data_IF_660590880072
#
_entry.id   IF_660590880072
#
_cell.length_a   1.000
_cell.length_b   1.000
_cell.length_c   1.000
_cell.angle_alpha   90.00
_cell.angle_beta   90.00
_cell.angle_gamma   90.00
#
_symmetry.space_group_name_H-M   'P 1'
#
loop_
_entity.id
_entity.type
_entity.pdbx_description
1 polymer ?
#
# COMPACT_ATOMS: atom_id res chain seq x y z
N UNK A 1 26.57 -13.24 -13.77
CA UNK A 1 25.40 -12.53 -13.60
C UNK A 1 24.67 -11.83 -14.99
N UNK A 2 23.76 -11.76 -15.17
CA UNK A 2 22.94 -12.23 -16.30
C UNK A 2 22.47 -10.62 -15.79
N UNK A 3 23.07 -9.75 -16.67
CA UNK A 3 22.62 -8.02 -17.05
C UNK A 3 21.33 -8.40 -17.36
N UNK A 4 20.10 -7.77 -16.25
CA UNK A 4 18.80 -8.43 -16.99
C UNK A 4 18.46 -6.76 -17.31
N UNK A 5 18.27 -6.76 -18.55
CA UNK A 5 17.43 -5.63 -18.79
C UNK A 5 16.44 -4.53 -18.29
N UNK A 6 17.10 -3.20 -18.09
CA UNK A 6 16.07 -2.63 -17.41
C UNK A 6 15.86 -1.43 -18.25
N UNK A 7 14.67 -1.02 -19.19
CA UNK A 7 14.63 0.37 -19.79
C UNK A 7 14.14 1.52 -19.19
N UNK A 8 14.01 1.43 -17.98
CA UNK A 8 13.94 2.32 -17.13
C UNK A 8 15.39 3.09 -17.09
N UNK A 9 16.46 2.41 -16.48
CA UNK A 9 17.90 2.49 -16.51
C UNK A 9 18.34 3.06 -17.96
N UNK A 10 18.25 2.21 -18.80
CA UNK A 10 18.80 2.59 -20.04
C UNK A 10 18.11 4.24 -20.73
N UNK A 11 16.77 4.48 -20.82
CA UNK A 11 16.32 6.06 -20.33
C UNK A 11 16.93 7.32 -19.93
N UNK A 12 17.25 7.09 -18.92
CA UNK A 12 17.81 7.83 -17.97
C UNK A 12 19.51 7.85 -18.48
N UNK A 13 20.11 6.65 -18.44
CA UNK A 13 21.44 6.49 -19.51
C UNK A 13 21.93 7.37 -21.11
N UNK A 14 20.91 7.27 -21.41
CA UNK A 14 20.33 7.85 -22.86
C UNK A 14 20.84 9.58 -22.32
N UNK A 15 19.66 10.10 -21.51
CA UNK A 15 19.07 11.15 -21.03
C UNK A 15 20.64 11.72 -20.74
N UNK A 16 21.37 11.28 -19.41
CA UNK A 16 22.67 11.67 -19.05
C UNK A 16 23.26 11.69 -20.54
N UNK A 17 23.74 11.11 -21.17
CA UNK A 17 24.89 11.37 -22.18
C UNK A 17 24.58 12.47 -23.09
N UNK A 18 23.58 13.06 -22.79
CA UNK A 18 22.93 14.00 -24.26
C UNK A 18 23.35 15.85 -23.79
N UNK A 19 23.41 16.38 -24.47
CA UNK A 19 24.20 18.34 -24.26
C UNK A 19 23.02 18.18 -23.32
N UNK A 20 23.50 19.81 -22.59
CA UNK A 20 22.32 20.17 -21.28
C UNK A 20 21.19 20.83 -22.18
N UNK A 21 21.01 21.10 -23.14
CA UNK A 21 19.42 21.71 -23.88
C UNK A 21 18.81 20.41 -24.17
N UNK A 22 19.36 19.35 -24.52
CA UNK A 22 18.79 17.97 -24.99
C UNK A 22 18.18 17.27 -23.72
N UNK A 23 19.11 17.40 -22.52
CA UNK A 23 18.89 16.57 -21.41
C UNK A 23 17.28 17.28 -20.98
N UNK A 24 17.42 18.81 -21.01
CA UNK A 24 16.39 19.08 -20.10
C UNK A 24 14.79 19.19 -20.55
N UNK A 25 14.75 18.70 -22.00
CA UNK A 25 13.81 18.24 -22.86
C UNK A 25 13.51 16.86 -22.74
N UNK A 26 14.40 16.08 -22.62
CA UNK A 26 14.16 14.81 -22.18
C UNK A 26 14.41 14.34 -20.94
N UNK A 27 13.98 14.62 -19.84
CA UNK A 27 14.28 14.94 -18.75
C UNK A 27 12.58 14.85 -18.39
N UNK A 28 12.08 16.07 -18.87
CA UNK A 28 10.41 16.04 -19.11
C UNK A 28 9.74 15.43 -19.97
N UNK A 29 10.16 14.82 -21.07
CA UNK A 29 9.20 13.73 -21.61
C UNK A 29 9.51 12.51 -21.18
N UNK A 30 11.03 12.10 -19.90
CA UNK A 30 11.05 10.61 -19.67
C UNK A 30 10.04 10.62 -18.10
N UNK A 31 9.87 12.56 -17.43
CA UNK A 31 9.32 12.21 -16.62
C UNK A 31 7.56 12.24 -16.79
N UNK A 32 7.03 11.96 -17.79
CA UNK A 32 5.88 12.26 -18.74
C UNK A 32 5.56 10.70 -18.34
N UNK A 33 6.00 9.93 -19.47
CA UNK A 33 6.06 8.67 -19.32
C UNK A 33 6.45 7.76 -18.33
N UNK A 34 7.23 7.96 -17.16
CA UNK A 34 7.46 7.39 -15.91
C UNK A 34 6.48 7.78 -14.91
N UNK A 35 4.89 8.45 -15.34
CA UNK A 35 3.68 8.80 -14.19
C UNK A 35 3.24 7.20 -13.68
N UNK A 36 3.47 6.26 -14.53
CA UNK A 36 2.27 5.10 -14.14
C UNK A 36 3.73 4.61 -13.49
N UNK A 37 5.13 4.28 -13.19
CA UNK A 37 5.62 4.05 -12.17
C UNK A 37 5.61 4.79 -11.26
N UNK A 38 6.03 5.52 -11.20
CA UNK A 38 5.88 6.64 -9.85
C UNK A 38 4.25 6.26 -9.02
N UNK A 39 3.35 6.05 -9.72
CA UNK A 39 1.73 6.06 -9.21
C UNK A 39 1.89 4.43 -8.48
N UNK A 40 2.80 3.49 -9.06
CA UNK A 40 3.11 2.09 -8.64
C UNK A 40 4.10 2.61 -7.43
N UNK A 41 4.80 2.84 -7.34
CA UNK A 41 6.10 3.11 -6.00
C UNK A 41 5.28 3.70 -5.14
N UNK A 42 4.27 5.28 -5.18
CA UNK A 42 3.62 5.92 -4.39
C UNK A 42 2.87 4.97 -3.67
N UNK A 43 1.60 4.31 -4.65
CA UNK A 43 0.72 3.18 -4.11
C UNK A 43 1.50 2.10 -2.63
N UNK A 44 2.55 1.42 -3.05
CA UNK A 44 3.15 0.45 -2.19
C UNK A 44 3.70 1.67 -0.86
N UNK A 45 3.89 2.36 -1.19
CA UNK A 45 4.98 3.55 0.15
C UNK A 45 3.56 3.98 0.29
N UNK A 46 2.32 4.22 0.34
CA UNK A 46 1.10 4.72 0.96
C UNK A 46 0.86 3.46 1.74
N UNK A 47 0.04 2.62 1.26
CA UNK A 47 0.28 1.20 1.98
C UNK A 47 1.40 0.88 3.16
N UNK A 48 2.52 0.51 2.66
CA UNK A 48 3.73 0.29 3.61
C UNK A 48 3.65 1.21 4.96
N UNK A 49 3.21 2.49 4.35
CA UNK A 49 2.94 3.65 5.76
C UNK A 49 1.67 3.97 6.68
N UNK A 50 0.50 3.17 6.21
CA UNK A 50 -0.87 3.16 6.61
C UNK A 50 -1.61 4.60 5.81
N UNK A 51 -1.18 5.02 4.70
CA UNK A 51 -1.77 6.42 4.30
C UNK A 51 -3.03 6.05 3.23
N UNK A 52 -4.34 6.14 3.53
CA UNK A 52 -5.09 6.29 2.71
C UNK A 52 -5.21 6.74 1.25
N UNK A 53 -4.54 6.49 0.44
CA UNK A 53 -4.48 6.99 -1.23
C UNK A 53 -5.13 7.59 -1.62
N UNK A 54 -6.76 7.73 -1.42
CA UNK A 54 -7.93 8.66 -2.01
C UNK A 54 -7.14 9.96 -1.23
N UNK A 55 -6.32 10.35 -0.37
CA UNK A 55 -6.08 11.57 0.24
C UNK A 55 -4.25 11.60 -0.31
N UNK A 56 -3.97 10.72 0.01
CA UNK A 56 -2.46 11.12 -0.19
C UNK A 56 -1.66 10.70 -1.38
N UNK A 57 -2.31 9.96 -2.17
CA UNK A 57 -1.43 9.10 -3.34
C UNK A 57 -0.71 10.48 -4.22
N UNK A 58 -1.68 11.30 -4.45
CA UNK A 58 -1.05 12.51 -5.42
C UNK A 58 0.30 13.12 -4.48
N UNK A 59 0.28 13.37 -3.48
CA UNK A 59 1.60 14.00 -2.62
C UNK A 59 2.72 12.92 -2.68
N UNK A 60 2.29 11.25 -2.55
CA UNK A 60 3.67 10.69 -2.83
C UNK A 60 3.95 10.76 -4.03
N UNK A 61 3.22 10.35 -5.31
CA UNK A 61 3.12 11.05 -6.17
C UNK A 61 4.79 11.71 -6.82
N UNK A 62 4.28 13.10 -6.39
CA UNK A 62 4.84 14.01 -6.19
C UNK A 62 6.22 14.16 -5.64
N UNK A 63 6.32 13.70 -4.44
CA UNK A 63 7.65 13.37 -3.75
C UNK A 63 8.61 12.54 -4.51
N UNK A 64 8.16 11.18 -4.89
CA UNK A 64 8.53 10.22 -6.02
C UNK A 64 9.49 10.77 -6.95
N UNK A 65 8.29 11.67 -7.65
CA UNK A 65 8.63 12.19 -8.61
C UNK A 65 9.78 13.52 -8.78
N UNK A 66 9.65 13.89 -7.82
CA UNK A 66 10.85 15.17 -7.32
C UNK A 66 12.07 14.66 -6.99
N UNK A 67 12.32 13.09 -6.36
CA UNK A 67 13.36 12.36 -6.30
C UNK A 67 14.09 11.83 -6.61
N UNK A 68 12.77 11.34 -8.19
CA UNK A 68 13.96 10.80 -9.80
C UNK A 68 14.19 11.89 -10.57
N UNK A 69 13.94 13.04 -10.52
CA UNK A 69 14.59 13.79 -11.25
C UNK A 69 16.03 14.89 -10.06
N UNK A 70 15.76 14.74 -9.16
CA UNK A 70 17.15 15.01 -8.15
C UNK A 70 18.58 13.87 -8.50
N UNK A 71 17.43 12.80 -8.58
CA UNK A 71 18.84 11.53 -9.15
C UNK A 71 19.07 11.50 -10.58
N UNK A 72 17.98 11.70 -11.35
CA UNK A 72 19.13 11.95 -12.47
C UNK A 72 19.65 13.40 -12.62
N UNK A 73 19.43 14.41 -11.74
CA UNK A 73 20.50 15.18 -11.62
C UNK A 73 21.61 14.93 -11.32
N UNK A 74 21.73 14.62 -10.61
CA UNK A 74 23.00 13.09 -9.53
C UNK A 74 23.74 12.48 -10.51
N UNK A 75 22.73 11.95 -11.46
CA UNK A 75 23.89 11.21 -12.38
C UNK A 75 24.45 11.78 -13.78
N UNK A 76 23.97 12.87 -13.65
CA UNK A 76 24.55 14.29 -14.96
C UNK A 76 25.78 14.13 -14.50
N UNK A 77 25.51 14.64 -12.62
CA UNK A 77 26.99 15.42 -12.44
C UNK A 77 28.40 14.16 -11.85
N UNK A 78 27.48 12.95 -11.79
CA UNK A 78 28.28 11.80 -11.62
C UNK A 78 27.84 10.32 -12.48
N UNK A 79 27.70 10.29 -13.61
CA UNK A 79 27.56 9.27 -14.19
C UNK A 79 28.32 7.55 -13.55
N UNK A 80 29.20 7.80 -12.47
CA UNK A 80 29.81 6.39 -12.18
C UNK A 80 28.63 5.65 -10.90
N UNK A 81 27.71 6.63 -10.84
CA UNK A 81 26.07 5.72 -9.87
C UNK A 81 25.69 4.49 -10.63
N UNK A 82 25.82 4.56 -12.15
CA UNK A 82 25.09 3.48 -12.64
C UNK A 82 25.92 2.38 -12.39
N UNK A 83 26.70 2.03 -11.78
CA UNK A 83 28.24 1.04 -12.09
C UNK A 83 27.07 0.51 -10.51
N UNK A 84 26.66 1.01 -9.78
CA UNK A 84 26.15 0.41 -8.37
C UNK A 84 24.63 0.24 -8.61
N UNK A 85 24.10 0.59 -9.68
CA UNK A 85 22.74 0.67 -9.41
C UNK A 85 21.99 -0.44 -10.95
N UNK A 86 21.74 -1.55 -10.66
CA UNK A 86 21.04 -2.85 -11.08
C UNK A 86 19.82 -2.30 -11.43
N UNK A 87 19.01 -1.74 -10.72
CA UNK A 87 17.55 -1.44 -11.16
C UNK A 87 16.95 -0.29 -10.44
N UNK A 88 17.06 0.65 -11.81
CA UNK A 88 16.73 2.32 -11.46
C UNK A 88 15.64 2.36 -10.69
N UNK A 89 14.34 1.53 -11.01
CA UNK A 89 13.26 1.77 -10.05
C UNK A 89 12.86 1.28 -8.70
N UNK A 90 13.92 0.11 -8.46
CA UNK A 90 14.06 -0.67 -7.03
C UNK A 90 15.12 0.71 -6.58
N UNK A 91 15.77 1.40 -7.08
CA UNK A 91 16.71 2.09 -6.45
C UNK A 91 16.00 4.12 -6.43
N UNK A 92 15.40 4.16 -7.12
CA UNK A 92 13.99 4.83 -6.96
C UNK A 92 13.31 5.09 -5.15
N UNK A 93 12.90 3.55 -5.42
CA UNK A 93 12.29 3.27 -4.20
C UNK A 93 12.41 3.37 -2.61
N UNK A 94 14.39 2.92 -2.94
CA UNK A 94 14.58 2.75 -1.52
C UNK A 94 14.91 4.41 -0.98
N UNK A 95 15.31 5.22 -1.74
CA UNK A 95 15.82 6.64 -2.15
C UNK A 95 14.56 7.53 -1.82
N UNK A 96 13.34 7.04 -2.40
CA UNK A 96 12.23 7.97 -2.30
C UNK A 96 11.60 7.87 -0.19
N UNK A 97 12.09 6.48 -0.12
CA UNK A 97 11.35 5.85 1.59
C UNK A 97 11.63 6.84 2.44
N UNK A 98 12.12 7.38 2.73
CA UNK A 98 13.08 8.44 3.84
C UNK A 98 12.04 9.79 3.69
N UNK A 99 11.94 10.11 2.14
CA UNK A 99 11.26 11.01 2.00
C UNK A 99 9.63 11.41 2.31
N UNK A 100 9.17 10.04 1.73
CA UNK A 100 7.22 10.12 1.89
C UNK A 100 7.73 9.48 3.77
N UNK A 101 8.63 8.89 4.36
CA UNK A 101 8.24 8.79 5.79
C UNK A 101 8.34 10.38 6.95
N UNK A 102 8.74 11.13 6.07
CA UNK A 102 9.25 12.12 6.27
C UNK A 102 7.69 13.29 6.27
N UNK A 103 7.00 12.98 5.21
CA UNK A 103 5.92 13.88 4.65
C UNK A 103 4.71 13.29 5.62
N UNK A 104 5.13 12.01 6.19
CA UNK A 104 4.24 11.12 7.09
C UNK A 104 4.41 11.48 8.15
N UNK A 105 5.39 11.65 8.80
CA UNK A 105 5.70 12.25 10.33
C UNK A 105 5.25 14.05 10.20
N UNK A 106 5.00 15.21 8.90
CA UNK A 106 4.97 16.09 9.18
C UNK A 106 3.96 16.83 8.91
N UNK A 107 2.67 16.02 8.06
CA UNK A 107 2.00 16.41 7.14
C UNK A 107 0.94 15.69 7.10
N UNK A 108 0.93 14.25 6.68
CA UNK A 108 -0.57 13.41 7.06
C UNK A 108 -0.55 12.99 8.33
N UNK A 109 -0.05 12.73 9.09
CA UNK A 109 0.12 12.49 10.87
C UNK A 109 -0.15 13.85 11.46
N UNK A 110 -1.30 14.74 11.08
CA UNK A 110 -1.85 15.63 11.95
C UNK A 110 -0.68 16.45 12.05
N UNK A 111 -1.06 18.10 11.59
CA UNK A 111 0.16 18.98 11.92
C UNK A 111 1.15 18.91 12.91
N UNK A 112 2.08 19.31 12.78
CA UNK A 112 3.48 19.49 13.98
C UNK A 112 3.30 20.51 14.97
N UNK A 113 2.58 20.07 16.00
CA UNK A 113 2.91 20.54 16.86
C UNK A 113 4.08 20.06 17.88
N UNK A 114 4.91 20.70 18.51
CA UNK A 114 6.49 19.56 18.65
C UNK A 114 5.53 18.61 19.58
N UNK A 115 6.08 17.34 19.79
CA UNK A 115 5.53 16.23 20.60
C UNK A 115 5.11 15.54 19.99
N UNK A 116 4.19 15.63 18.59
CA UNK A 116 3.28 14.56 18.18
C UNK A 116 4.09 13.58 17.05
N UNK A 117 5.44 13.67 17.08
CA UNK A 117 6.23 13.03 16.19
C UNK A 117 6.63 11.56 17.05
N UNK A 118 6.68 11.78 18.17
CA UNK A 118 7.37 10.84 19.79
C UNK A 118 6.03 9.85 19.98
N UNK A 119 5.04 11.24 19.65
CA UNK A 119 3.83 9.90 19.90
C UNK A 119 3.19 9.09 18.92
N UNK A 120 3.30 9.51 17.76
CA UNK A 120 3.04 8.83 16.48
C UNK A 120 4.17 7.59 16.57
N UNK A 121 5.11 7.86 16.93
CA UNK A 121 6.18 6.59 17.21
C UNK A 121 5.93 5.60 18.12
N UNK A 122 5.59 6.21 19.27
CA UNK A 122 4.78 5.39 20.64
C UNK A 122 3.90 4.47 20.03
N UNK A 123 3.01 5.08 19.52
CA UNK A 123 1.51 4.08 19.10
C UNK A 123 1.79 3.20 18.28
N UNK A 124 2.79 3.63 17.07
CA UNK A 124 3.67 2.52 16.16
C UNK A 124 3.59 0.99 17.11
N UNK A 125 4.58 1.29 17.86
CA UNK A 125 5.40 0.49 19.08
C UNK A 125 4.38 -0.36 19.70
N UNK A 126 3.13 0.26 20.17
CA UNK A 126 2.41 -0.29 20.76
C UNK A 126 1.59 -1.08 19.93
N UNK A 127 1.35 -0.55 18.96
CA UNK A 127 0.03 -1.79 17.82
C UNK A 127 0.93 -2.83 16.85
N UNK A 128 2.63 -2.59 16.98
CA UNK A 128 2.99 -3.87 16.83
C UNK A 128 3.26 -4.77 17.92
N UNK A 129 3.26 -4.40 19.12
CA UNK A 129 3.53 -5.02 19.94
C UNK A 129 2.75 -6.44 20.12
N UNK A 130 1.06 -5.13 20.35
CA UNK A 130 -0.09 -6.07 20.55
C UNK A 130 -0.25 -7.15 19.71
N UNK A 131 -0.02 -6.66 17.89
CA UNK A 131 0.08 -8.00 17.36
C UNK A 131 1.40 -9.03 17.63
N UNK A 132 2.41 -8.84 18.11
CA UNK A 132 3.21 -9.79 18.17
C UNK A 132 2.58 -10.57 19.28
N UNK A 133 1.87 -9.89 20.70
CA UNK A 133 1.40 -10.86 21.27
C UNK A 133 -0.01 -11.83 20.95
N UNK A 134 -1.17 -11.67 19.91
CA UNK A 134 -1.53 -12.13 19.74
C UNK A 134 -1.19 -13.27 19.01
N UNK A 135 -0.09 -12.97 17.96
CA UNK A 135 0.60 -14.00 17.20
C UNK A 135 1.34 -15.26 18.23
N UNK A 136 1.91 -14.69 18.99
CA UNK A 136 2.29 -15.39 20.22
C UNK A 136 1.21 -15.91 21.37
N UNK A 137 -0.20 -15.71 21.01
CA UNK A 137 -0.83 -16.78 21.85
C UNK A 137 -1.60 -16.04 22.94
N UNK A 138 -1.29 -14.72 22.74
CA UNK A 138 -2.12 -14.14 23.58
C UNK A 138 -3.32 -13.31 23.22
N UNK A 139 -4.59 -14.16 24.37
CA UNK A 139 -6.16 -13.78 23.76
C UNK A 139 -6.42 -12.91 24.48
N UNK A 140 -6.83 -11.82 23.39
CA UNK A 140 -7.06 -10.36 24.12
C UNK A 140 -6.04 -9.31 24.56
N UNK A 141 -4.78 -9.60 24.35
CA UNK A 141 -4.03 -8.10 25.49
C UNK A 141 -4.54 -6.51 25.69
N UNK A 142 -4.75 -6.63 27.06
CA UNK A 142 -4.90 -5.42 27.69
C UNK A 142 -3.76 -4.31 27.27
N UNK A 143 -4.34 -2.91 26.73
CA UNK A 143 -3.48 -1.94 27.10
C UNK A 143 -2.08 -1.66 27.68
N UNK A 144 -2.40 -2.31 28.91
CA UNK A 144 -1.05 -1.79 30.20
C UNK A 144 -0.21 -3.31 29.92
N UNK A 145 -0.89 -4.16 29.75
CA UNK A 145 0.55 -5.82 29.21
C UNK A 145 0.93 -5.35 27.47
N UNK A 146 0.05 -4.64 26.83
CA UNK A 146 1.21 -4.11 25.87
C UNK A 146 1.86 -3.38 25.94
N UNK A 147 1.80 -2.06 26.66
CA UNK A 147 2.45 -1.05 27.18
C UNK A 147 3.68 -1.57 28.48
N UNK A 148 3.40 -2.67 29.01
CA UNK A 148 4.58 -2.87 29.57
C UNK A 148 5.72 -3.59 29.03
N UNK A 149 5.01 -5.10 27.97
CA UNK A 149 5.62 -5.53 27.38
C UNK A 149 6.63 -5.08 26.32
N UNK A 150 6.07 -3.82 25.43
CA UNK A 150 6.73 -2.74 25.00
C UNK A 150 7.57 -2.04 25.35
N UNK A 151 7.21 -1.37 26.68
CA UNK A 151 8.84 -0.93 27.48
C UNK A 151 9.95 -1.69 27.84
N UNK A 152 9.60 -3.00 28.41
CA UNK A 152 10.49 -4.23 28.25
C UNK A 152 11.09 -4.51 27.17
N UNK A 153 10.91 -4.44 26.20
CA UNK A 153 11.61 -4.71 25.26
C UNK A 153 12.16 -3.34 24.58
N UNK A 154 11.70 -1.97 24.88
CA UNK A 154 12.98 -1.08 24.71
C UNK A 154 14.10 -0.71 25.55
N UNK A 155 13.83 -1.05 26.91
CA UNK A 155 14.65 -0.94 27.40
C UNK A 155 15.73 -2.35 27.49
N UNK A 156 15.57 -2.91 27.09
CA UNK A 156 16.55 -4.06 26.22
C UNK A 156 17.24 -3.85 25.14
N UNK A 157 16.52 -3.41 24.28
CA UNK A 157 17.44 -2.90 23.14
C UNK A 157 17.55 -1.51 22.82
N UNK A 158 17.25 -0.48 23.74
CA UNK A 158 17.88 0.69 23.76
C UNK A 158 18.76 1.62 24.65
N UNK A 159 19.69 2.34 24.44
CA UNK A 159 20.69 2.50 25.85
C UNK A 159 20.07 3.70 26.75
N UNK A 160 19.00 4.23 25.91
CA UNK A 160 17.78 5.07 27.14
C UNK A 160 16.85 5.33 26.18
N UNK A 161 15.77 4.67 26.79
CA UNK A 161 14.39 5.45 25.89
C UNK A 161 13.70 6.57 26.67
N UNK A 162 14.35 6.92 27.83
CA UNK A 162 13.12 7.50 28.01
C UNK A 162 13.84 9.04 27.84
N UNK A 163 15.18 9.47 27.43
CA UNK A 163 15.80 10.41 26.97
C UNK A 163 15.01 10.48 25.52
N UNK A 164 15.19 9.63 25.28
CA UNK A 164 14.52 9.40 23.26
C UNK A 164 13.30 10.10 23.28
N UNK A 165 12.44 9.85 24.51
CA UNK A 165 11.05 9.91 24.32
C UNK A 165 10.01 8.92 23.99
N UNK A 166 10.30 8.06 23.78
CA UNK A 166 10.06 6.56 23.51
C UNK A 166 9.11 5.73 24.59
N UNK A 167 9.04 6.32 25.95
CA UNK A 167 8.49 5.55 26.92
C UNK A 167 7.00 5.44 26.92
N UNK A 168 6.33 4.28 26.54
CA UNK A 168 4.85 4.36 25.92
C UNK A 168 4.19 4.72 27.59
N UNK A 169 2.81 4.69 27.49
CA UNK A 169 2.29 4.74 28.83
C UNK A 169 0.36 4.65 28.25
N UNK A 170 -0.28 4.07 29.02
CA UNK A 170 -1.49 3.64 28.47
C UNK A 170 -2.69 4.59 27.68
N UNK A 171 -2.15 5.87 28.25
CA UNK A 171 -2.37 7.16 27.74
C UNK A 171 -2.76 7.37 26.52
N UNK A 172 -1.41 7.30 25.46
CA UNK A 172 -0.75 7.18 24.18
C UNK A 172 -2.12 6.41 23.31
N UNK A 173 -2.77 5.40 23.86
CA UNK A 173 -3.84 4.60 23.32
C UNK A 173 -4.83 5.63 22.89
N UNK A 174 -5.20 6.48 24.10
CA UNK A 174 -6.85 7.78 23.93
C UNK A 174 -6.15 8.76 23.33
N UNK A 175 -5.06 9.17 23.43
CA UNK A 175 -4.87 10.93 23.00
C UNK A 175 -5.71 10.79 21.32
N UNK A 176 -6.91 11.76 21.59
CA UNK A 176 -7.74 12.21 20.49
C UNK A 176 -6.77 13.68 19.69
N UNK A 177 -6.64 13.30 18.84
CA UNK A 177 -6.09 14.24 17.90
C UNK A 177 -7.10 15.21 17.71
N UNK A 178 -7.19 16.81 17.99
CA UNK A 178 -8.47 18.06 17.67
C UNK A 178 -9.18 17.55 17.11
N UNK A 179 -10.61 17.68 17.06
CA UNK A 179 -11.88 16.80 16.42
C UNK A 179 -12.25 17.19 14.85
N UNK A 180 -11.16 18.13 14.28
CA UNK A 180 -12.03 18.61 12.92
C UNK A 180 -11.49 17.54 11.86
N UNK A 181 -11.12 16.53 11.87
CA UNK A 181 -11.02 15.28 10.85
C UNK A 181 -10.91 13.94 11.29
N UNK A 182 -12.22 13.51 12.08
CA UNK A 182 -12.01 12.35 12.06
C UNK A 182 -13.74 11.97 11.96
N UNK A 183 -13.41 11.59 10.40
CA UNK A 183 -14.62 10.91 9.76
C UNK A 183 -14.11 9.36 10.43
N UNK A 184 -15.07 8.63 11.18
CA UNK A 184 -14.71 7.52 11.52
C UNK A 184 -13.75 6.72 10.77
N UNK A 185 -12.83 6.56 11.00
CA UNK A 185 -11.46 5.54 10.28
C UNK A 185 -12.59 3.65 10.63
N UNK A 186 -13.27 3.92 10.04
CA UNK A 186 -13.62 2.14 10.32
C UNK A 186 -12.03 1.69 9.94
N UNK A 187 -10.98 1.37 10.79
CA UNK A 187 -10.21 0.34 10.60
C UNK A 187 -10.75 -1.04 11.27
N UNK A 188 -11.71 -1.54 10.52
CA UNK A 188 -12.21 -2.92 10.89
C UNK A 188 -10.17 -3.47 10.65
N UNK A 189 -10.48 -4.05 11.49
CA UNK A 189 -8.99 -5.34 11.72
C UNK A 189 -9.26 -6.19 10.58
N UNK A 190 -8.58 -5.92 9.22
CA UNK A 190 -8.65 -6.77 8.10
C UNK A 190 -7.18 -7.31 8.79
N UNK A 191 -6.49 -8.55 8.77
CA UNK A 191 -5.31 -8.98 8.56
C UNK A 191 -4.55 -8.32 7.82
N UNK A 192 -3.25 -8.16 8.84
CA UNK A 192 -1.74 -7.27 8.23
C UNK A 192 -1.42 -8.23 7.14
N UNK A 193 -1.72 -9.50 6.96
CA UNK A 193 -1.14 -10.57 6.02
C UNK A 193 -1.75 -10.63 4.74
N UNK A 194 -3.07 -10.00 4.88
CA UNK A 194 -3.68 -10.08 3.95
C UNK A 194 -3.57 -9.33 2.57
N UNK A 195 -3.00 -10.08 1.38
CA UNK A 195 -2.40 -9.47 0.37
C UNK A 195 -3.10 -8.29 -0.90
N UNK A 196 -4.62 -8.37 0.29
CA UNK A 196 -5.67 -7.08 -0.31
C UNK A 196 -6.40 -6.84 0.87
N UNK A 197 -6.16 -5.56 0.88
CA UNK A 197 -6.65 -4.73 2.38
C UNK A 197 -8.27 -4.97 2.28
N UNK A 198 -9.06 -4.93 2.96
CA UNK A 198 -10.63 -5.12 2.99
C UNK A 198 -11.48 -3.81 2.50
N UNK A 199 -10.52 -3.15 2.16
CA UNK A 199 -11.36 -1.54 1.43
C UNK A 199 -10.89 -1.81 0.18
N UNK A 200 -9.39 -2.84 -0.15
CA UNK A 200 -9.40 -2.42 -1.61
C UNK A 200 -10.35 -3.83 -2.26
N UNK A 201 -10.12 -4.75 -1.19
CA UNK A 201 -11.08 -5.79 -1.70
C UNK A 201 -12.60 -5.35 -2.67
N UNK A 202 -13.51 -4.89 -1.68
CA UNK A 202 -14.28 -3.63 -2.02
C UNK A 202 -14.47 -3.03 -3.30
N UNK A 203 -13.29 -2.86 -3.66
CA UNK A 203 -13.25 -1.56 -5.07
C UNK A 203 -13.20 -2.71 -5.81
N UNK A 204 -11.94 -3.95 -5.92
CA UNK A 204 -11.53 -4.43 -6.50
C UNK A 204 -13.26 -5.48 -7.32
N UNK A 205 -13.95 -5.62 -6.43
CA UNK A 205 -14.93 -6.40 -6.58
C UNK A 205 -16.28 -5.73 -7.28
N UNK A 206 -16.41 -4.64 -6.62
CA UNK A 206 -17.33 -3.62 -7.22
C UNK A 206 -17.02 -3.19 -8.44
N UNK A 207 -15.65 -2.54 -8.75
CA UNK A 207 -14.87 -2.64 -10.39
C UNK A 207 -14.79 -3.58 -11.16
N UNK A 208 -14.91 -4.64 -10.86
CA UNK A 208 -15.28 -6.19 -11.54
C UNK A 208 -16.59 -6.43 -11.62
N UNK A 209 -17.01 -6.11 -11.06
CA UNK A 209 -19.08 -6.11 -11.16
C UNK A 209 -19.59 -5.06 -12.62
N UNK A 210 -18.67 -3.91 -12.15
CA UNK A 210 -18.91 -2.71 -13.22
C UNK A 210 -18.54 -3.02 -14.45
N UNK A 211 -17.61 -3.55 -14.76
CA UNK A 211 -16.69 -4.42 -16.22
C UNK A 211 -17.83 -5.27 -16.56
N UNK A 212 -17.90 -6.25 -15.84
CA UNK A 212 -18.63 -7.64 -16.28
C UNK A 212 -20.41 -6.99 -16.23
N UNK A 213 -21.27 -6.23 -15.96
CA UNK A 213 -22.14 -5.83 -16.18
C UNK A 213 -21.99 -4.81 -17.80
N UNK A 214 -21.23 -4.36 -17.84
CA UNK A 214 -21.05 -3.80 -19.16
C UNK A 214 -20.79 -4.76 -20.32
N UNK A 215 -20.03 -5.84 -20.34
CA UNK A 215 -19.86 -6.56 -21.18
C UNK A 215 -21.17 -7.91 -21.37
N UNK A 216 -21.52 -7.92 -19.99
CA UNK A 216 -22.98 -8.52 -20.15
C UNK A 216 -23.82 -8.29 -18.89
N UNK A 217 -24.80 -8.20 -18.72
CA UNK A 217 -25.62 -8.03 -17.57
C UNK A 217 -25.88 -8.85 -16.76
N UNK A 218 -25.80 -10.34 -17.46
CA UNK A 218 -26.16 -11.47 -16.66
C UNK A 218 -24.66 -11.76 -15.74
N UNK A 219 -23.56 -11.55 -16.51
CA UNK A 219 -21.92 -11.86 -15.87
C UNK A 219 -22.37 -10.81 -14.86
N UNK A 220 -22.59 -9.59 -14.53
CA UNK A 220 -22.36 -9.06 -13.95
C UNK A 220 -23.43 -9.02 -12.48
N UNK A 221 -24.86 -9.95 -12.77
CA UNK A 221 -25.34 -10.36 -11.98
C UNK A 221 -24.84 -11.52 -11.00
N UNK A 222 -24.07 -12.36 -11.72
CA UNK A 222 -23.28 -13.77 -11.30
C UNK A 222 -22.27 -13.40 -10.58
N UNK A 223 -21.70 -12.08 -11.17
CA UNK A 223 -20.53 -11.89 -9.88
C UNK A 223 -21.16 -11.42 -9.07
N UNK A 224 -22.36 -10.26 -8.83
CA UNK A 224 -22.58 -9.97 -7.78
C UNK A 224 -22.69 -10.74 -6.92
N UNK A 225 -23.96 -11.56 -7.22
CA UNK A 225 -24.58 -12.86 -6.31
C UNK A 225 -22.91 -13.68 -5.75
N UNK A 226 -21.52 -13.53 -6.39
CA UNK A 226 -20.64 -13.80 -5.56
C UNK A 226 -20.16 -13.45 -4.55
N UNK A 227 -20.14 -12.46 -5.00
CA UNK A 227 -18.88 -11.40 -4.54
C UNK A 227 -19.54 -10.01 -3.86
N UNK A 228 -20.46 -9.50 -4.17
CA UNK A 228 -21.02 -8.29 -3.81
C UNK A 228 -21.29 -8.06 -2.97
N UNK A 229 -21.51 -9.10 -1.69
CA UNK A 229 -21.55 -9.21 -0.16
C UNK A 229 -20.68 -9.22 0.49
N UNK A 230 -19.46 -9.85 0.06
CA UNK A 230 -18.19 -10.17 0.35
C UNK A 230 -17.28 -9.39 1.76
N UNK A 231 -17.91 -7.81 0.85
CA UNK A 231 -17.43 -6.97 1.67
C UNK A 231 -18.51 -5.77 2.11
N UNK A 232 -19.57 -6.02 2.59
CA UNK A 232 -20.64 -4.98 3.11
C UNK A 232 -20.49 -5.00 4.25
N UNK A 233 -21.85 -4.49 5.23
CA UNK A 233 -21.94 -4.14 6.25
C UNK A 233 -22.39 -5.38 6.47
N UNK A 234 -22.25 -6.31 7.35
CA UNK A 234 -22.89 -7.67 7.35
C UNK A 234 -22.26 -8.72 6.99
N UNK A 235 -20.74 -8.77 6.24
CA UNK A 235 -20.53 -9.89 5.21
C UNK A 235 -20.20 -11.03 6.26
N UNK A 236 -20.73 -12.03 5.72
CA UNK A 236 -20.51 -13.39 6.74
C UNK A 236 -18.85 -13.86 6.34
N UNK A 237 -18.22 -13.17 5.57
CA UNK A 237 -16.61 -13.85 4.53
C UNK A 237 -16.99 -15.50 3.86
N UNK A 238 -17.98 -15.46 3.65
CA UNK A 238 -18.78 -16.65 2.96
C UNK A 238 -18.96 -16.47 1.19
N UNK A 239 -18.06 -17.14 0.61
CA UNK A 239 -18.61 -17.19 -0.72
C UNK A 239 -19.87 -18.45 -0.89
N UNK A 240 -20.75 -18.21 -1.68
CA UNK A 240 -21.98 -18.72 -2.02
C UNK A 240 -21.54 -19.91 -2.42
N UNK A 241 -22.22 -20.95 -2.48
CA UNK A 241 -22.31 -22.33 -3.50
C UNK A 241 -22.66 -22.19 -4.82
N UNK A 242 -22.42 -22.77 -5.45
CA UNK A 242 -22.74 -22.78 -6.99
C UNK A 242 -24.01 -23.18 -6.93
N UNK A 243 -24.61 -23.74 -7.02
CA UNK A 243 -26.06 -24.83 -6.69
C UNK A 243 -26.85 -23.24 -6.20
N UNK A 244 -26.96 -22.68 -5.05
CA UNK A 244 -26.93 -21.38 -4.48
C UNK A 244 -27.50 -20.32 -6.02
N UNK A 245 -26.19 -20.05 -6.09
CA UNK A 245 -26.46 -18.81 -7.38
C UNK A 245 -26.89 -19.16 -8.70
N UNK A 246 -26.76 -20.91 -9.04
CA UNK A 246 -27.69 -21.07 -9.56
C UNK A 246 -29.17 -20.99 -9.76
N UNK A 247 -29.76 -21.20 -8.77
CA UNK A 247 -31.06 -20.92 -8.52
C UNK A 247 -31.58 -19.87 -8.28
N UNK A 248 -30.63 -18.73 -7.84
CA UNK A 248 -30.58 -17.36 -8.16
C UNK A 248 -30.59 -16.54 -9.24
N UNK A 249 -30.14 -16.95 -9.70
CA UNK A 249 -29.53 -16.27 -11.42
C UNK A 249 -30.45 -16.80 -12.79
N UNK A 250 -31.26 -18.29 -12.39
CA UNK A 250 -31.60 -19.25 -13.36
C UNK A 250 -31.09 -19.93 -14.24
N UNK A 251 -29.60 -19.69 -13.92
CA UNK A 251 -28.88 -20.31 -14.97
C UNK A 251 -28.31 -22.02 -14.65
N UNK A 252 -27.47 -22.45 -15.63
CA UNK A 252 -27.18 -23.60 -15.03
C UNK A 252 -25.61 -23.78 -13.84
N UNK A 253 -25.71 -24.67 -13.54
CA UNK A 253 -24.51 -24.71 -12.55
C UNK A 253 -23.15 -24.52 -13.12
N UNK A 254 -23.49 -24.88 -14.71
CA UNK A 254 -21.85 -25.04 -15.40
C UNK A 254 -21.62 -23.81 -15.95
N UNK A 255 -22.73 -22.68 -16.35
CA UNK A 255 -22.20 -21.36 -16.37
C UNK A 255 -22.11 -20.55 -15.33
N UNK A 256 -22.91 -20.90 -14.28
CA UNK A 256 -22.15 -19.54 -13.03
C UNK A 256 -20.70 -20.50 -12.98
N UNK A 257 -20.00 -21.41 -12.84
CA UNK A 257 -18.93 -21.58 -12.61
C UNK A 257 -17.96 -21.27 -13.76
N UNK A 258 -18.63 -20.78 -14.98
CA UNK A 258 -17.60 -20.70 -15.89
C UNK A 258 -17.10 -19.31 -15.92
N UNK A 259 -18.35 -18.43 -15.60
CA UNK A 259 -18.72 -16.99 -15.48
C UNK A 259 -17.86 -16.51 -14.38
N UNK A 260 -18.11 -17.14 -12.65
CA UNK A 260 -17.28 -17.30 -11.41
C UNK A 260 -15.85 -17.27 -11.95
N UNK A 261 -15.18 -18.43 -12.93
CA UNK A 261 -14.01 -18.54 -12.90
C UNK A 261 -13.62 -16.92 -14.16
N UNK A 262 -14.00 -16.52 -14.93
CA UNK A 262 -14.17 -15.50 -15.60
C UNK A 262 -14.00 -14.26 -14.85
N UNK A 263 -14.77 -14.49 -13.91
CA UNK A 263 -14.77 -13.12 -13.19
C UNK A 263 -13.63 -13.12 -12.28
N UNK A 264 -13.07 -14.21 -11.63
CA UNK A 264 -11.82 -14.51 -11.14
C UNK A 264 -10.47 -13.70 -11.70
N UNK A 265 -10.50 -14.33 -12.72
CA UNK A 265 -9.36 -13.75 -13.95
C UNK A 265 -9.72 -12.08 -14.28
N UNK A 266 -10.50 -11.78 -14.04
CA UNK A 266 -10.77 -10.08 -14.44
C UNK A 266 -10.58 -9.42 -12.66
N UNK A 267 -10.91 -9.94 -11.87
CA UNK A 267 -10.37 -9.29 -10.87
C UNK A 267 -8.98 -9.40 -10.27
N UNK A 268 -8.14 -10.28 -10.65
CA UNK A 268 -6.86 -10.50 -11.04
C UNK A 268 -5.98 -9.80 -11.92
N UNK A 269 -7.00 -9.34 -13.44
CA UNK A 269 -5.93 -8.45 -13.86
C UNK A 269 -6.21 -7.22 -13.34
N UNK A 270 -7.23 -6.66 -12.77
CA UNK A 270 -7.56 -5.63 -11.90
C UNK A 270 -6.58 -5.18 -11.07
N UNK A 271 -6.36 -6.54 -10.31
CA UNK A 271 -5.25 -6.33 -9.54
C UNK A 271 -3.83 -6.18 -10.01
N UNK A 272 -3.89 -6.84 -10.88
CA UNK A 272 -2.64 -6.47 -11.61
C UNK A 272 -2.18 -5.14 -12.33
N UNK A 273 -2.99 -4.73 -12.72
CA UNK A 273 -3.63 -3.27 -13.33
C UNK A 273 -3.31 -2.31 -12.58
N UNK A 274 -4.42 -2.37 -11.57
CA UNK A 274 -4.52 -1.22 -11.01
C UNK A 274 -3.80 -0.84 -9.10
N UNK A 275 -3.27 -2.45 -8.96
CA UNK A 275 -2.80 -2.44 -7.39
C UNK A 275 -1.53 -3.22 -7.46
N UNK A 276 -0.65 -3.62 -8.80
CA UNK A 276 0.53 -4.36 -9.12
C UNK A 276 0.84 -5.37 -8.02
N UNK A 277 -0.17 -6.05 -7.69
CA UNK A 277 -0.29 -7.54 -7.65
C UNK A 277 -0.46 -8.50 -8.24
N UNK A 278 0.60 -9.58 -7.90
CA UNK A 278 0.79 -10.69 -9.06
C UNK A 278 0.50 -12.17 -8.36
N UNK A 279 0.52 -12.92 -9.37
CA UNK A 279 0.58 -14.56 -8.74
C UNK A 279 1.70 -14.43 -7.81
N UNK A 280 2.52 -13.87 -7.95
CA UNK A 280 3.83 -14.65 -6.82
C UNK A 280 3.79 -13.79 -5.71
N UNK A 281 2.89 -13.13 -5.43
CA UNK A 281 2.41 -11.95 -3.98
C UNK A 281 1.05 -12.96 -3.18
N UNK A 282 0.16 -13.80 -3.47
CA UNK A 282 -0.53 -14.86 -3.62
C UNK A 282 0.38 -15.75 -2.88
N UNK A 283 1.27 -16.46 -3.86
CA UNK A 283 1.96 -17.70 -3.61
C UNK A 283 2.65 -18.03 -2.22
N UNK A 284 3.06 -16.73 -1.63
CA UNK A 284 3.46 -16.18 -0.72
C UNK A 284 2.89 -15.74 0.78
N UNK A 285 1.92 -15.71 0.75
CA UNK A 285 0.79 -15.62 1.38
C UNK A 285 -0.30 -16.85 1.91
#
# INVERSE_FOLDING_TARGET
MSDRYDPVKEAVVTIVSLDTDAQTVAIEDYSRSARETYRQIAFHMCRTNNLPANRHLDDVIQIVATRDYELILEAIEDPTIFDRINRWTGYLHDESRNNVKSYVDTTAGAAPMTGMTNLNRRRRLLSSMRQSMIIDGHDSPTDTEVVEATNERLYRTRKDPAKSGLICTVDDFYLTVSPLEVVPDVATSGDLDSVIHSTEGAQIVAKAIEEATSESETFGVVLDCYFGELFGDGATGQIPQTADVAEMTGLTSRECTRLKRNGLLMMQRLMRGHYGITSEDWAAS
#
